data_IF_287701667632
#
_entry.id   IF_287701667632
#
_cell.length_a   1.000
_cell.length_b   1.000
_cell.length_c   1.000
_cell.angle_alpha   90.00
_cell.angle_beta   90.00
_cell.angle_gamma   90.00
#
_symmetry.space_group_name_H-M   'P 1'
#
loop_
_entity.id
_entity.type
_entity.pdbx_description
1 polymer ?
#
# COMPACT_ATOMS: atom_id res chain seq x y z
N UNK A 1 40.61 9.42 -11.07
CA UNK A 1 40.85 10.77 -10.08
C UNK A 1 40.01 10.82 -9.01
N UNK A 2 41.25 10.01 -7.81
CA UNK A 2 40.03 10.08 -6.40
C UNK A 2 40.17 10.78 -5.68
N UNK A 3 38.92 11.94 -5.35
CA UNK A 3 38.58 12.93 -4.99
C UNK A 3 39.22 12.44 -3.19
N UNK A 4 39.96 13.53 -2.29
CA UNK A 4 40.45 12.80 -1.27
C UNK A 4 38.80 13.31 -0.49
N UNK A 5 38.60 12.05 0.51
CA UNK A 5 37.16 12.55 1.61
C UNK A 5 37.48 13.65 2.31
N UNK A 6 37.05 14.55 2.50
CA UNK A 6 37.07 15.85 3.57
C UNK A 6 37.61 15.05 4.52
N UNK A 7 38.36 15.80 5.48
CA UNK A 7 37.68 15.19 7.04
C UNK A 7 36.59 15.92 7.20
N UNK A 8 36.02 15.75 8.79
CA UNK A 8 35.34 16.77 9.60
C UNK A 8 35.45 18.49 9.82
N UNK A 9 34.53 18.93 8.39
CA UNK A 9 34.77 20.17 8.61
C UNK A 9 33.81 20.91 9.45
N UNK A 10 34.18 21.88 10.25
CA UNK A 10 33.28 22.41 11.42
C UNK A 10 32.42 23.44 10.58
N UNK A 11 31.49 23.09 10.03
CA UNK A 11 30.60 23.78 9.34
C UNK A 11 29.60 24.78 10.73
N UNK A 12 29.47 25.90 10.23
CA UNK A 12 28.64 26.61 11.67
C UNK A 12 27.68 27.48 10.86
N UNK A 13 26.42 27.99 11.55
CA UNK A 13 25.24 28.85 11.03
C UNK A 13 25.61 30.17 11.30
N UNK A 14 26.11 31.31 10.62
CA UNK A 14 26.03 32.65 11.30
C UNK A 14 24.82 33.42 11.32
N UNK A 15 24.06 32.87 10.38
CA UNK A 15 22.71 33.49 10.49
C UNK A 15 21.74 32.56 9.96
N UNK A 16 20.31 32.95 9.71
CA UNK A 16 19.51 31.35 9.23
C UNK A 16 19.89 31.61 7.90
N UNK A 17 19.61 29.96 7.26
CA UNK A 17 20.31 29.42 6.29
C UNK A 17 21.19 29.99 5.80
N UNK A 18 22.57 30.45 6.41
CA UNK A 18 23.83 31.25 6.43
C UNK A 18 24.97 30.47 6.94
N UNK A 19 25.67 29.27 6.41
CA UNK A 19 26.72 28.72 6.51
C UNK A 19 28.26 29.09 6.30
N UNK A 20 28.71 28.44 7.15
CA UNK A 20 30.42 28.87 6.90
C UNK A 20 31.20 27.87 7.29
N UNK A 21 32.37 27.82 6.25
CA UNK A 21 33.41 26.73 6.73
C UNK A 21 34.71 26.70 7.87
N UNK A 22 35.69 26.60 8.19
CA UNK A 22 36.27 26.73 9.05
C UNK A 22 37.28 27.84 8.68
N UNK A 23 37.21 28.80 6.99
CA UNK A 23 37.98 29.18 6.22
C UNK A 23 37.94 30.49 6.14
N UNK A 24 36.33 30.71 6.97
CA UNK A 24 35.13 31.95 6.96
C UNK A 24 34.66 32.02 5.26
N UNK A 25 34.85 31.12 4.50
CA UNK A 25 34.11 31.28 3.54
C UNK A 25 32.60 30.60 3.26
N UNK A 26 31.67 31.20 2.68
CA UNK A 26 30.22 31.35 3.25
C UNK A 26 29.79 30.31 1.84
N UNK A 27 29.54 29.26 2.20
CA UNK A 27 28.92 28.12 1.39
C UNK A 27 28.18 28.51 0.39
N UNK A 28 27.70 28.12 -0.71
CA UNK A 28 26.72 28.45 -1.46
C UNK A 28 25.50 27.29 -1.29
N UNK A 29 24.46 27.47 -1.73
CA UNK A 29 22.96 26.98 -1.53
C UNK A 29 23.25 25.85 -2.35
N UNK A 30 24.08 25.40 -3.25
CA UNK A 30 24.49 24.63 -4.10
C UNK A 30 24.98 23.13 -3.55
N UNK A 31 26.48 23.76 -2.28
CA UNK A 31 27.55 23.36 -1.42
C UNK A 31 26.66 22.74 -0.39
N UNK A 32 25.77 23.69 0.48
CA UNK A 32 25.00 23.38 1.86
C UNK A 32 24.40 22.46 1.50
N UNK A 33 23.59 21.99 0.23
CA UNK A 33 22.62 20.95 0.08
C UNK A 33 23.51 19.67 -0.82
N UNK A 34 24.44 19.65 -0.67
CA UNK A 34 25.46 18.57 -0.73
C UNK A 34 25.74 17.78 0.25
N UNK A 35 26.03 18.73 1.62
CA UNK A 35 26.60 18.04 2.65
C UNK A 35 25.62 18.00 4.07
N UNK A 36 25.84 17.67 5.02
CA UNK A 36 24.44 17.87 6.13
C UNK A 36 25.25 19.55 6.72
N UNK A 37 24.28 19.87 7.50
CA UNK A 37 24.61 21.20 8.21
C UNK A 37 24.14 21.18 9.52
N UNK A 38 24.62 22.17 10.51
CA UNK A 38 23.95 21.95 11.83
C UNK A 38 22.38 22.81 11.87
N UNK A 39 22.07 23.06 10.63
CA UNK A 39 20.76 23.84 10.74
C UNK A 39 19.46 23.05 11.39
N UNK A 40 18.89 23.93 12.29
CA UNK A 40 17.69 24.09 12.86
C UNK A 40 17.29 22.99 13.65
N UNK A 41 18.42 22.09 14.53
CA UNK A 41 18.22 20.74 15.48
C UNK A 41 19.69 20.59 15.98
N UNK A 42 19.66 20.05 16.99
CA UNK A 42 21.14 19.97 17.23
C UNK A 42 21.81 18.42 16.71
N UNK A 43 22.37 18.10 15.58
CA UNK A 43 22.88 17.26 14.79
C UNK A 43 24.46 16.98 15.37
N UNK A 44 24.43 15.53 15.52
CA UNK A 44 25.68 15.16 16.05
C UNK A 44 27.19 15.24 15.21
N UNK A 45 27.64 15.95 15.61
CA UNK A 45 29.29 16.58 15.10
C UNK A 45 30.23 15.59 14.17
N UNK A 46 29.53 14.05 14.54
CA UNK A 46 30.24 13.29 13.02
C UNK A 46 29.70 12.94 12.10
N UNK A 47 28.50 13.75 12.11
CA UNK A 47 27.53 13.82 10.66
C UNK A 47 27.65 14.80 9.76
N UNK A 48 28.15 16.20 10.51
CA UNK A 48 28.55 17.36 9.72
C UNK A 48 29.73 17.40 8.96
N UNK A 49 29.25 17.55 7.75
CA UNK A 49 30.05 17.44 6.05
C UNK A 49 29.83 16.25 5.55
N UNK A 50 28.91 15.42 5.79
CA UNK A 50 29.10 13.80 5.57
C UNK A 50 28.22 14.17 3.92
N UNK A 51 28.42 13.70 2.95
CA UNK A 51 27.63 13.62 2.21
C UNK A 51 25.85 13.35 1.62
N UNK A 52 25.29 14.39 1.31
CA UNK A 52 23.50 13.70 1.45
C UNK A 52 23.18 13.15 0.12
N UNK A 53 22.31 12.53 0.67
CA UNK A 53 21.76 11.67 -0.43
C UNK A 53 20.69 12.24 -1.58
N UNK A 54 21.24 12.07 -3.06
CA UNK A 54 20.75 13.27 -4.21
C UNK A 54 19.06 12.61 -4.17
N UNK A 55 18.11 13.02 -4.11
CA UNK A 55 16.62 13.06 -4.63
C UNK A 55 16.20 11.57 -5.27
N UNK A 56 16.84 11.90 -6.53
CA UNK A 56 17.09 10.71 -7.89
C UNK A 56 17.56 9.57 -6.90
N UNK A 57 18.28 9.10 -6.02
CA UNK A 57 18.63 8.02 -5.74
C UNK A 57 17.84 7.64 -4.79
N UNK A 58 17.84 8.72 -4.07
CA UNK A 58 15.85 8.38 -2.96
C UNK A 58 14.90 7.56 -3.58
N UNK A 59 14.36 8.28 -4.87
CA UNK A 59 13.05 7.83 -5.66
C UNK A 59 14.04 6.39 -5.64
N UNK A 60 15.02 6.25 -6.98
CA UNK A 60 15.46 5.08 -7.11
C UNK A 60 15.27 3.90 -6.22
N UNK A 61 15.86 3.82 -4.70
CA UNK A 61 15.78 3.16 -3.67
C UNK A 61 14.55 2.82 -3.06
N UNK A 62 13.57 4.16 -3.62
CA UNK A 62 11.68 3.63 -3.24
C UNK A 62 11.31 2.34 -4.08
N UNK A 63 11.81 2.92 -5.31
CA UNK A 63 11.12 1.97 -6.42
C UNK A 63 11.55 0.56 -6.29
N UNK A 64 12.92 0.74 -5.90
CA UNK A 64 13.38 -0.73 -5.66
C UNK A 64 12.89 -1.87 -4.76
N UNK A 65 12.52 -1.13 -3.46
CA UNK A 65 11.74 -1.37 -2.33
C UNK A 65 9.81 -1.44 -2.51
N UNK A 66 9.53 -0.57 -3.42
CA UNK A 66 8.36 -1.04 -3.62
C UNK A 66 7.75 -2.18 -4.63
N UNK A 67 8.85 -2.93 -5.64
CA UNK A 67 8.99 -3.75 -6.29
C UNK A 67 8.93 -5.25 -5.17
N UNK A 68 9.91 -5.11 -3.95
CA UNK A 68 10.10 -6.31 -3.00
C UNK A 68 8.71 -6.35 -2.25
N UNK A 69 8.59 -5.18 -1.89
CA UNK A 69 7.00 -4.76 -0.93
C UNK A 69 5.70 -5.17 -1.46
N UNK A 70 5.80 -4.84 -3.23
CA UNK A 70 4.30 -5.31 -3.89
C UNK A 70 4.73 -7.19 -4.12
N UNK A 71 6.06 -7.66 -4.03
CA UNK A 71 6.17 -9.20 -4.27
C UNK A 71 5.92 -9.95 -2.05
N UNK A 72 5.79 -8.51 -1.44
CA UNK A 72 5.68 -9.28 -0.43
C UNK A 72 4.25 -9.19 -0.18
N UNK A 73 3.52 -8.05 -0.90
CA UNK A 73 1.86 -8.21 -0.58
C UNK A 73 0.87 -9.24 -1.45
N UNK A 74 1.75 -9.77 -2.40
CA UNK A 74 0.97 -11.49 -2.86
C UNK A 74 1.10 -12.14 -1.94
N UNK A 75 1.75 -11.98 -0.49
CA UNK A 75 1.89 -13.18 0.37
C UNK A 75 2.89 -13.98 -0.14
N UNK A 76 3.89 -13.35 -1.73
CA UNK A 76 3.86 -14.77 -2.29
C UNK A 76 5.99 -15.57 -1.46
N UNK A 77 5.76 -17.16 -1.21
CA UNK A 77 7.01 -17.33 -0.43
C UNK A 77 8.67 -16.48 -1.36
N UNK A 78 8.50 -16.58 -2.56
CA UNK A 78 9.63 -16.12 -3.00
C UNK A 78 10.49 -14.58 -3.07
N UNK A 79 9.42 -13.98 -1.96
CA UNK A 79 9.64 -12.70 -1.75
C UNK A 79 10.36 -12.70 -0.35
N UNK A 80 9.36 -13.53 0.34
CA UNK A 80 8.91 -13.54 2.03
C UNK A 80 9.84 -14.27 2.70
N UNK A 81 10.57 -15.50 1.85
CA UNK A 81 11.55 -16.70 2.41
C UNK A 81 12.90 -16.05 2.49
N UNK A 82 13.35 -15.34 1.30
CA UNK A 82 14.30 -14.26 1.42
C UNK A 82 15.01 -13.16 2.27
N UNK A 83 13.71 -12.69 2.17
CA UNK A 83 13.32 -11.32 3.34
C UNK A 83 14.03 -11.92 4.74
N UNK A 84 13.14 -12.93 4.87
CA UNK A 84 12.59 -13.65 6.48
C UNK A 84 14.90 -14.10 6.61
N UNK A 85 15.16 -14.79 5.42
CA UNK A 85 16.53 -15.63 5.76
C UNK A 85 17.53 -14.19 5.74
N UNK A 86 17.23 -13.09 5.00
CA UNK A 86 18.29 -12.09 5.38
C UNK A 86 18.14 -11.64 6.80
N UNK A 87 17.07 -11.68 6.98
CA UNK A 87 16.89 -10.78 8.73
C UNK A 87 17.57 -11.72 9.80
N UNK A 88 17.32 -13.17 9.36
CA UNK A 88 17.62 -14.29 10.42
C UNK A 88 19.43 -13.91 10.21
N UNK A 89 19.88 -13.94 8.99
CA UNK A 89 21.34 -13.91 8.75
C UNK A 89 21.48 -13.04 9.63
N UNK A 90 21.58 -11.58 9.51
CA UNK A 90 21.62 -10.37 10.10
C UNK A 90 21.72 -10.30 11.68
N UNK A 91 20.43 -11.25 12.57
CA UNK A 91 20.23 -11.22 14.03
C UNK A 91 21.21 -12.47 13.89
N UNK A 92 21.60 -13.47 13.24
CA UNK A 92 22.37 -14.11 14.05
C UNK A 92 24.29 -13.79 13.39
N UNK A 93 24.76 -12.97 12.77
CA UNK A 93 25.97 -12.19 12.79
C UNK A 93 25.71 -10.98 13.88
N UNK A 94 24.71 -10.13 14.27
CA UNK A 94 24.58 -9.44 14.98
C UNK A 94 24.36 -9.98 16.69
N UNK A 95 24.51 -11.76 16.79
CA UNK A 95 24.64 -12.24 17.99
C UNK A 95 24.08 -12.16 18.95
N UNK A 96 22.12 -11.48 18.03
CA UNK A 96 21.13 -11.12 18.92
C UNK A 96 19.94 -13.06 19.02
N UNK A 97 20.36 -13.83 19.54
CA UNK A 97 20.10 -15.39 19.95
C UNK A 97 18.45 -15.24 19.81
N UNK A 98 17.97 -13.91 20.99
CA UNK A 98 16.40 -13.55 21.07
C UNK A 98 15.85 -13.14 19.97
N UNK A 99 16.30 -12.15 19.07
CA UNK A 99 15.88 -12.07 17.50
C UNK A 99 15.76 -13.27 16.75
N UNK A 100 16.80 -13.64 16.53
CA UNK A 100 17.14 -15.12 16.13
C UNK A 100 16.08 -16.17 15.96
N UNK A 101 15.78 -16.67 17.37
CA UNK A 101 14.50 -17.51 18.03
C UNK A 101 13.10 -16.86 17.57
N UNK A 102 12.44 -15.74 17.82
CA UNK A 102 11.80 -15.15 17.75
C UNK A 102 11.48 -15.20 15.84
N UNK A 103 12.69 -14.73 14.98
CA UNK A 103 12.09 -14.64 13.31
C UNK A 103 11.73 -16.02 13.15
N UNK A 104 13.19 -17.22 13.53
CA UNK A 104 12.54 -18.49 13.00
C UNK A 104 11.43 -18.97 13.18
N UNK A 105 10.69 -18.79 14.79
CA UNK A 105 9.51 -19.27 14.99
C UNK A 105 8.24 -18.30 14.08
N UNK A 106 9.01 -17.34 13.84
CA UNK A 106 7.54 -16.80 13.03
C UNK A 106 7.69 -17.16 11.44
N UNK A 107 8.44 -17.75 10.80
CA UNK A 107 8.82 -18.39 9.96
C UNK A 107 8.54 -19.50 9.40
N UNK A 108 8.60 -20.25 10.72
CA UNK A 108 7.79 -21.68 11.27
C UNK A 108 6.47 -21.55 10.99
N UNK A 109 5.73 -20.60 11.84
CA UNK A 109 4.71 -20.58 12.12
C UNK A 109 3.87 -19.80 10.63
N UNK A 110 4.50 -19.11 9.64
CA UNK A 110 3.88 -18.67 8.45
C UNK A 110 4.41 -19.47 7.23
N UNK A 111 5.40 -20.61 7.42
CA UNK A 111 5.10 -21.86 6.62
C UNK A 111 4.30 -23.40 7.17
N UNK A 112 3.82 -22.99 8.68
CA UNK A 112 2.92 -24.13 9.06
C UNK A 112 1.22 -23.47 8.60
N UNK A 113 1.17 -22.14 8.62
CA UNK A 113 -0.09 -21.62 7.73
C UNK A 113 -0.71 -22.60 6.71
N UNK A 114 0.28 -22.68 5.91
CA UNK A 114 0.19 -23.30 4.81
C UNK A 114 0.06 -24.76 4.64
N UNK A 115 -0.11 -25.56 5.45
CA UNK A 115 -0.39 -26.66 5.49
C UNK A 115 -1.60 -26.82 7.07
N UNK A 116 -1.88 -26.19 7.63
CA UNK A 116 -2.73 -26.23 8.67
C UNK A 116 -4.26 -24.95 8.03
N UNK A 117 -4.27 -24.41 7.48
CA UNK A 117 -5.44 -23.60 7.12
C UNK A 117 -4.87 -22.66 5.71
N UNK A 118 -4.66 -23.65 5.10
CA UNK A 118 -4.27 -23.55 3.14
C UNK A 118 -5.74 -22.40 2.56
N UNK A 119 -6.86 -22.46 3.40
CA UNK A 119 -7.98 -21.17 2.99
C UNK A 119 -7.57 -19.98 3.13
N UNK A 120 -6.80 -19.51 4.52
CA UNK A 120 -6.25 -18.44 4.60
C UNK A 120 -5.54 -17.84 3.83
N UNK A 121 -4.55 -18.78 2.97
CA UNK A 121 -3.95 -18.03 2.02
C UNK A 121 -4.65 -17.69 0.76
N UNK A 122 -5.21 -18.59 0.43
CA UNK A 122 -6.31 -18.48 -0.88
C UNK A 122 -7.47 -17.45 -1.59
N UNK A 123 -7.99 -16.79 -0.02
CA UNK A 123 -8.50 -15.59 -0.31
C UNK A 123 -8.07 -14.64 -1.18
N UNK A 124 -6.93 -14.27 -0.89
CA UNK A 124 -6.46 -13.00 -1.80
C UNK A 124 -6.06 -13.84 -3.32
N UNK A 125 -6.32 -14.79 -4.17
CA UNK A 125 -6.33 -15.15 -4.99
C UNK A 125 -7.53 -14.89 -6.14
N UNK A 126 -8.65 -15.38 -4.61
CA UNK A 126 -10.24 -15.14 -5.41
C UNK A 126 -11.10 -14.26 -5.76
N UNK A 127 -10.07 -12.92 -5.51
CA UNK A 127 -10.61 -11.48 -5.19
C UNK A 127 -10.63 -10.84 -6.79
N UNK A 128 -9.77 -11.81 -7.86
CA UNK A 128 -9.65 -11.59 -9.37
C UNK A 128 -9.76 -13.14 -9.81
N UNK A 129 -11.30 -13.14 -10.66
CA UNK A 129 -11.57 -14.78 -11.29
C UNK A 129 -11.77 -15.30 -10.03
N UNK A 130 -13.46 -15.72 -9.27
CA UNK A 130 -13.56 -16.65 -9.16
C UNK A 130 -13.66 -18.02 -9.92
N UNK A 131 -13.41 -18.99 -9.40
CA UNK A 131 -13.10 -20.60 -10.22
C UNK A 131 -14.49 -20.77 -11.16
N UNK A 132 -15.34 -19.96 -11.88
CA UNK A 132 -16.57 -20.33 -12.75
C UNK A 132 -16.26 -20.64 -13.32
N UNK A 133 -16.69 -22.45 -13.90
CA UNK A 133 -16.70 -23.27 -14.82
C UNK A 133 -17.59 -23.29 -16.04
N UNK A 134 -17.21 -22.18 -16.36
CA UNK A 134 -17.51 -21.77 -17.47
C UNK A 134 -17.90 -22.46 -18.34
N UNK A 135 -18.96 -22.82 -19.39
CA UNK A 135 -18.47 -23.82 -20.90
C UNK A 135 -17.81 -22.54 -21.50
N UNK A 136 -17.17 -23.61 -22.75
CA UNK A 136 -16.44 -22.60 -23.76
C UNK A 136 -17.18 -21.58 -24.08
N UNK A 137 -18.12 -22.13 -24.64
CA UNK A 137 -19.29 -21.02 -25.20
C UNK A 137 -19.85 -19.95 -24.34
N UNK A 138 -20.20 -20.39 -23.05
CA UNK A 138 -20.52 -19.04 -22.31
C UNK A 138 -19.48 -18.02 -21.67
N UNK A 139 -18.31 -18.72 -21.96
CA UNK A 139 -16.92 -17.60 -21.59
C UNK A 139 -16.71 -16.77 -22.56
N UNK A 140 -17.30 -17.41 -24.07
CA UNK A 140 -16.65 -16.68 -25.03
C UNK A 140 -18.32 -15.14 -25.64
N UNK A 141 -19.65 -15.58 -25.20
CA UNK A 141 -20.48 -15.04 -25.01
C UNK A 141 -20.30 -13.96 -24.22
N UNK A 142 -20.09 -14.49 -22.94
CA UNK A 142 -19.38 -13.33 -21.56
C UNK A 142 -18.43 -12.80 -22.30
N UNK A 143 -17.32 -12.85 -22.70
CA UNK A 143 -16.38 -11.86 -23.27
C UNK A 143 -16.51 -11.26 -24.28
N UNK A 144 -17.50 -11.60 -25.24
CA UNK A 144 -18.17 -10.65 -26.60
C UNK A 144 -19.32 -9.92 -26.01
N UNK A 145 -20.22 -10.39 -25.09
CA UNK A 145 -21.32 -9.19 -24.28
C UNK A 145 -20.36 -8.27 -23.52
N UNK A 146 -19.46 -8.35 -23.03
CA UNK A 146 -18.61 -7.35 -22.67
C UNK A 146 -17.51 -6.44 -23.27
N UNK A 147 -17.34 -6.90 -24.08
CA UNK A 147 -16.25 -5.79 -25.67
C UNK A 147 -17.67 -4.88 -26.02
N UNK A 148 -18.56 -5.57 -26.77
CA UNK A 148 -19.75 -5.03 -27.46
C UNK A 148 -20.00 -3.71 -26.53
N UNK A 149 -20.13 -3.96 -24.99
CA UNK A 149 -20.99 -3.20 -24.53
C UNK A 149 -19.93 -1.80 -23.97
N UNK A 150 -18.70 -2.25 -24.02
CA UNK A 150 -17.60 -1.24 -23.39
C UNK A 150 -17.24 -0.66 -24.90
N UNK A 151 -17.67 -1.18 -26.11
CA UNK A 151 -17.16 -0.32 -27.23
C UNK A 151 -18.00 0.53 -28.30
N UNK A 152 -19.79 -0.28 -27.59
CA UNK A 152 -20.61 0.49 -28.44
C UNK A 152 -21.55 1.30 -27.20
N UNK A 153 -22.16 2.94 -27.68
CA UNK A 153 -23.08 3.80 -26.73
C UNK A 153 -24.39 2.90 -26.90
N UNK A 154 -24.44 2.28 -26.21
CA UNK A 154 -26.12 1.04 -25.98
C UNK A 154 -26.60 2.24 -24.82
N UNK A 155 -27.73 2.16 -25.72
CA UNK A 155 -29.26 2.59 -24.97
C UNK A 155 -29.77 1.11 -23.58
N UNK A 156 -30.76 1.29 -22.92
CA UNK A 156 -31.41 0.66 -22.07
C UNK A 156 -31.63 -0.71 -23.17
N UNK A 157 -32.12 -0.18 -23.97
CA UNK A 157 -32.99 -1.61 -24.96
C UNK A 157 -31.76 -2.84 -25.56
N UNK A 158 -30.56 -1.98 -25.82
CA UNK A 158 -29.47 -2.88 -26.37
C UNK A 158 -29.31 -3.54 -25.00
N UNK A 159 -28.75 -3.13 -23.90
CA UNK A 159 -28.20 -3.52 -23.15
C UNK A 159 -29.29 -4.52 -22.20
N UNK A 160 -30.49 -4.41 -21.98
CA UNK A 160 -31.48 -5.58 -21.98
C UNK A 160 -31.01 -6.78 -22.95
N UNK A 161 -31.32 -6.54 -24.09
CA UNK A 161 -31.22 -7.49 -25.21
C UNK A 161 -29.73 -7.97 -25.05
N UNK A 162 -28.28 -7.30 -25.03
CA UNK A 162 -27.67 -8.31 -24.49
C UNK A 162 -27.22 -9.13 -23.33
N UNK A 163 -27.89 -8.78 -21.86
CA UNK A 163 -27.59 -9.04 -20.62
C UNK A 163 -28.63 -10.15 -21.12
N UNK A 164 -29.83 -10.14 -21.60
CA UNK A 164 -30.88 -11.23 -21.68
C UNK A 164 -30.48 -12.68 -22.36
N UNK A 165 -29.16 -12.23 -23.68
CA UNK A 165 -28.61 -13.19 -23.94
C UNK A 165 -27.90 -13.96 -22.94
N UNK A 166 -26.78 -13.28 -22.57
CA UNK A 166 -25.45 -13.96 -21.72
C UNK A 166 -26.44 -14.47 -20.73
N UNK A 167 -27.67 -14.07 -19.72
CA UNK A 167 -27.83 -14.75 -18.70
C UNK A 167 -28.92 -16.10 -19.49
N UNK A 168 -29.53 -16.69 -20.14
CA UNK A 168 -29.73 -17.28 -20.95
C UNK A 168 -28.50 -18.39 -20.95
N UNK A 169 -27.51 -17.93 -21.96
CA UNK A 169 -26.49 -18.96 -22.05
C UNK A 169 -25.89 -19.26 -20.54
N UNK A 170 -25.64 -18.61 -19.21
CA UNK A 170 -25.37 -18.40 -18.02
C UNK A 170 -26.17 -19.88 -17.78
N UNK A 171 -27.38 -19.71 -17.91
CA UNK A 171 -28.49 -20.53 -17.08
C UNK A 171 -28.13 -22.02 -17.43
N UNK A 172 -27.86 -21.93 -19.13
CA UNK A 172 -27.84 -23.38 -19.86
C UNK A 172 -26.19 -23.85 -19.41
N UNK A 173 -25.37 -23.02 -18.70
CA UNK A 173 -23.74 -23.62 -18.60
C UNK A 173 -23.89 -24.15 -17.28
N UNK A 174 -25.26 -24.31 -16.40
CA UNK A 174 -25.09 -24.94 -15.17
C UNK A 174 -24.47 -23.84 -13.94
N UNK A 175 -24.22 -22.42 -14.13
CA UNK A 175 -24.04 -21.63 -12.92
C UNK A 175 -24.89 -21.45 -12.09
N UNK A 176 -24.87 -21.46 -10.70
CA UNK A 176 -25.51 -20.63 -9.66
C UNK A 176 -26.22 -19.87 -9.76
N UNK A 177 -27.22 -19.56 -9.31
CA UNK A 177 -28.20 -18.39 -9.59
C UNK A 177 -27.65 -16.87 -8.76
N UNK A 178 -26.30 -17.42 -7.57
CA UNK A 178 -25.18 -16.65 -7.02
C UNK A 178 -24.29 -16.05 -8.10
N UNK A 179 -23.64 -17.06 -8.61
CA UNK A 179 -22.44 -16.83 -9.27
C UNK A 179 -23.27 -15.93 -10.47
N UNK A 180 -24.29 -16.63 -11.44
CA UNK A 180 -24.97 -16.15 -12.44
C UNK A 180 -25.44 -14.13 -11.88
N UNK A 181 -25.85 -13.92 -10.85
CA UNK A 181 -26.08 -12.85 -9.84
C UNK A 181 -24.50 -11.78 -10.23
N UNK A 182 -23.78 -12.63 -9.76
CA UNK A 182 -22.42 -11.73 -9.61
C UNK A 182 -21.72 -11.38 -11.31
N UNK A 183 -22.10 -12.65 -12.04
CA UNK A 183 -21.30 -11.83 -13.75
C UNK A 183 -22.20 -11.00 -14.38
N UNK A 184 -23.68 -10.81 -14.31
CA UNK A 184 -24.34 -10.18 -14.90
C UNK A 184 -23.68 -8.50 -14.07
N UNK A 185 -23.54 -8.94 -12.59
CA UNK A 185 -24.02 -7.26 -11.88
C UNK A 185 -22.23 -6.68 -12.59
N UNK A 186 -20.94 -7.78 -12.27
CA UNK A 186 -19.86 -6.95 -13.12
C UNK A 186 -20.30 -6.82 -15.11
N UNK A 187 -20.60 -7.42 -15.29
CA UNK A 187 -20.99 -6.62 -16.99
C UNK A 187 -21.86 -5.80 -16.90
N UNK A 188 -22.81 -5.18 -16.15
CA UNK A 188 -23.72 -4.46 -16.16
C UNK A 188 -22.76 -2.69 -15.47
N UNK A 189 -21.21 -3.20 -14.44
CA UNK A 189 -20.75 -2.11 -13.97
C UNK A 189 -20.04 -1.57 -15.19
N UNK A 190 -19.19 -2.45 -16.11
CA UNK A 190 -19.26 -1.29 -17.25
C UNK A 190 -20.50 0.04 -18.43
N UNK A 191 -21.23 -0.35 -17.91
CA UNK A 191 -22.25 0.14 -18.62
C UNK A 191 -22.45 1.93 -17.68
N UNK A 192 -23.11 2.34 -17.88
CA UNK A 192 -23.54 3.65 -17.70
C UNK A 192 -24.96 3.74 -17.00
N UNK A 193 -25.65 2.20 -16.78
CA UNK A 193 -26.82 2.21 -16.05
C UNK A 193 -26.44 2.01 -14.72
N UNK A 194 -27.18 2.62 -13.46
CA UNK A 194 -26.64 3.00 -12.23
C UNK A 194 -28.62 2.85 -11.18
N UNK A 195 -28.33 2.57 -10.22
CA UNK A 195 -29.12 2.43 -8.93
C UNK A 195 -30.56 1.46 -9.57
N UNK A 196 -31.53 2.03 -9.79
CA UNK A 196 -32.90 1.15 -9.99
C UNK A 196 -33.09 0.22 -11.04
N UNK A 197 -31.99 0.83 -12.49
CA UNK A 197 -32.39 0.22 -13.59
C UNK A 197 -31.38 -1.00 -13.88
N UNK A 198 -30.02 -0.98 -13.09
CA UNK A 198 -29.04 -1.76 -12.76
C UNK A 198 -30.31 -3.42 -12.33
N UNK A 199 -30.55 -2.95 -11.04
CA UNK A 199 -31.35 -3.81 -10.01
C UNK A 199 -32.39 -4.47 -10.83
N UNK A 200 -33.03 -4.00 -11.64
CA UNK A 200 -34.32 -4.27 -12.01
C UNK A 200 -33.74 -5.10 -13.29
N UNK A 201 -33.00 -5.02 -14.10
CA UNK A 201 -32.63 -6.13 -14.66
C UNK A 201 -31.71 -7.39 -14.18
N UNK A 202 -31.35 -6.76 -13.38
CA UNK A 202 -30.50 -8.24 -12.49
C UNK A 202 -31.49 -9.01 -11.63
N UNK A 203 -32.45 -8.58 -10.94
CA UNK A 203 -34.08 -9.27 -10.50
C UNK A 203 -34.84 -10.24 -11.53
N UNK A 204 -34.50 -9.43 -13.06
CA UNK A 204 -35.65 -9.85 -14.33
C UNK A 204 -34.53 -11.01 -14.73
N UNK A 205 -33.32 -10.88 -15.01
CA UNK A 205 -32.82 -12.07 -15.49
C UNK A 205 -32.07 -13.38 -14.59
N UNK A 206 -31.92 -13.31 -13.41
CA UNK A 206 -31.44 -13.80 -12.51
C UNK A 206 -32.50 -15.57 -12.03
N UNK A 207 -32.61 -16.14 -12.07
CA UNK A 207 -33.66 -17.00 -11.65
C UNK A 207 -33.34 -16.76 -9.76
N UNK A 208 -34.48 -16.54 -9.07
CA UNK A 208 -35.44 -16.78 -7.54
C UNK A 208 -34.97 -18.37 -7.82
N UNK A 209 -34.67 -18.62 -7.04
CA UNK A 209 -35.50 -20.12 -5.85
C UNK A 209 -36.46 -20.06 -5.78
N UNK A 210 -37.60 -20.66 -5.65
CA UNK A 210 -38.89 -19.87 -4.95
C UNK A 210 -38.74 -20.47 -3.10
N UNK A 211 -38.62 -19.62 -2.77
CA UNK A 211 -38.59 -20.03 -1.21
C UNK A 211 -40.28 -19.50 -1.06
N UNK A 212 -41.01 -20.90 -0.92
CA UNK A 212 -41.84 -21.06 -0.31
C UNK A 212 -42.47 -20.49 0.65
N UNK A 213 -42.93 -19.12 0.95
CA UNK A 213 -43.40 -18.54 2.30
C UNK A 213 -44.42 -19.22 3.08
N UNK A 214 -44.54 -19.73 4.38
CA UNK A 214 -45.30 -20.05 5.10
C UNK A 214 -46.32 -18.79 4.83
N UNK A 215 -47.43 -19.03 5.32
CA UNK A 215 -48.54 -17.82 5.65
C UNK A 215 -48.52 -16.84 7.13
N UNK A 216 -48.66 -15.69 6.75
CA UNK A 216 -48.71 -14.77 7.71
C UNK A 216 -49.36 -14.83 8.82
N UNK A 217 -49.15 -15.00 10.03
CA UNK A 217 -49.92 -14.73 11.03
C UNK A 217 -49.71 -13.09 11.55
N UNK A 218 -50.42 -12.66 11.80
CA UNK A 218 -50.35 -11.36 12.58
C UNK A 218 -50.80 -11.40 13.95
N UNK A 219 -49.65 -10.57 14.71
CA UNK A 219 -50.52 -9.87 16.34
C UNK A 219 -49.02 -8.65 16.59
N UNK A 220 -49.37 -7.79 16.54
CA UNK A 220 -49.45 -6.42 17.76
C UNK A 220 -48.72 -5.62 18.05
N UNK A 221 -48.56 -4.52 18.20
CA UNK A 221 -47.59 -3.43 18.99
C UNK A 221 -47.59 -3.24 20.09
N UNK A 222 -46.87 -2.50 20.74
CA UNK A 222 -45.81 -1.54 20.39
C UNK A 222 -45.04 -1.00 21.91
N UNK A 223 -44.33 0.02 22.09
CA UNK A 223 -43.47 1.16 21.28
C UNK A 223 -42.05 1.28 21.53
N UNK A 224 -41.46 2.30 20.62
CA UNK A 224 -40.60 3.04 20.44
C UNK A 224 -38.75 2.99 21.39
N UNK A 225 -38.22 2.89 20.71
CA UNK A 225 -36.76 3.72 21.05
C UNK A 225 -36.64 4.35 19.50
N UNK A 226 -36.18 5.81 19.79
CA UNK A 226 -36.04 6.32 17.98
C UNK A 226 -34.64 6.91 17.83
N UNK A 227 -34.17 6.91 17.09
CA UNK A 227 -33.07 7.56 16.23
C UNK A 227 -31.42 7.67 16.52
N UNK A 228 -30.95 6.40 16.36
CA UNK A 228 -29.58 6.22 15.43
C UNK A 228 -29.28 5.51 13.96
N UNK A 229 -30.29 4.60 13.69
CA UNK A 229 -29.45 4.22 12.81
C UNK A 229 -30.71 4.44 10.98
N UNK A 230 -31.01 5.04 10.79
CA UNK A 230 -31.59 6.05 9.96
C UNK A 230 -30.82 6.72 8.74
N UNK A 231 -29.28 7.18 9.12
CA UNK A 231 -28.44 7.59 8.81
C UNK A 231 -27.67 6.31 8.02
N UNK A 232 -27.46 5.43 8.79
CA UNK A 232 -26.26 3.99 8.65
C UNK A 232 -27.67 3.61 7.19
N UNK A 233 -28.77 3.50 7.06
CA UNK A 233 -29.33 2.65 6.26
C UNK A 233 -29.62 3.58 4.86
N UNK A 234 -29.65 4.58 5.39
CA UNK A 234 -29.49 5.50 3.90
C UNK A 234 -28.17 5.91 3.51
N UNK A 235 -27.21 5.51 3.96
CA UNK A 235 -25.68 5.31 3.25
C UNK A 235 -25.74 4.12 2.80
N UNK A 236 -26.15 3.18 3.46
CA UNK A 236 -26.23 1.73 2.42
C UNK A 236 -27.09 1.69 1.61
N UNK A 237 -28.11 2.44 1.23
CA UNK A 237 -28.81 2.61 0.04
C UNK A 237 -28.35 4.01 -0.48
N UNK A 238 -27.29 4.46 -0.88
CA UNK A 238 -26.66 5.07 -1.85
C UNK A 238 -26.15 4.87 -2.68
N UNK A 239 -26.12 4.67 -3.63
CA UNK A 239 -25.43 4.04 -5.16
C UNK A 239 -24.41 5.20 -5.41
N UNK A 240 -23.50 5.32 -4.00
CA UNK A 240 -21.83 6.32 -4.75
C UNK A 240 -21.04 5.36 -4.40
N UNK A 241 -20.02 4.99 -5.40
CA UNK A 241 -18.67 4.41 -5.34
C UNK A 241 -17.82 4.51 -4.14
N UNK A 242 -17.89 5.92 -3.35
CA UNK A 242 -17.32 6.16 -2.08
C UNK A 242 -17.14 5.06 -1.00
N UNK A 243 -18.31 4.68 -0.71
CA UNK A 243 -17.65 3.43 0.17
C UNK A 243 -17.56 2.08 -0.12
N UNK A 244 -17.40 1.73 -1.26
CA UNK A 244 -16.51 0.76 -2.20
C UNK A 244 -15.12 0.72 -2.35
N UNK A 245 -14.66 2.58 -2.89
CA UNK A 245 -13.50 3.05 -3.06
C UNK A 245 -13.16 3.09 -1.98
N UNK A 246 -13.43 3.70 -0.70
CA UNK A 246 -12.91 3.55 0.52
C UNK A 246 -12.81 2.24 1.12
N UNK A 247 -13.60 1.25 0.94
CA UNK A 247 -12.89 -0.09 1.24
C UNK A 247 -12.16 -1.06 0.57
N UNK A 248 -12.12 -0.34 -0.94
CA UNK A 248 -11.03 -0.85 -1.98
C UNK A 248 -9.79 -0.14 -1.66
N UNK A 249 -9.75 1.25 -1.11
CA UNK A 249 -8.13 1.34 -0.73
C UNK A 249 -7.85 1.00 0.52
N UNK A 250 -9.22 0.86 1.52
CA UNK A 250 -8.66 0.61 2.64
C UNK A 250 -7.78 -1.22 2.63
N UNK A 251 -8.55 -1.94 2.00
CA UNK A 251 -7.77 -3.19 1.84
C UNK A 251 -6.93 -3.55 0.68
N UNK A 252 -6.41 -2.01 -0.23
CA UNK A 252 -5.59 -2.21 -0.87
C UNK A 252 -4.27 -1.52 -0.36
N UNK A 253 -4.41 -1.03 0.41
CA UNK A 253 -3.20 -0.59 1.52
C UNK A 253 -3.20 -1.48 2.94
N UNK A 254 -4.38 -1.57 3.40
CA UNK A 254 -4.19 -2.64 4.27
C UNK A 254 -3.58 -3.64 4.26
N UNK A 255 -3.13 -4.19 3.41
CA UNK A 255 -2.04 -5.50 3.41
C UNK A 255 -0.74 -4.75 2.89
N UNK A 256 -0.89 -3.95 1.72
CA UNK A 256 0.23 -3.89 0.86
C UNK A 256 0.77 -2.75 2.13
N UNK A 257 0.23 -1.76 2.52
CA UNK A 257 0.63 -1.06 3.43
C UNK A 257 1.33 -1.41 4.57
N UNK A 258 0.54 -2.28 5.14
CA UNK A 258 1.24 -3.17 6.23
C UNK A 258 2.33 -4.30 6.12
N UNK A 259 2.69 -4.58 4.99
CA UNK A 259 3.95 -5.17 4.18
C UNK A 259 5.27 -4.33 4.08
N UNK A 260 4.38 -2.80 3.84
CA UNK A 260 5.74 -1.51 3.62
C UNK A 260 5.70 -1.09 4.81
N UNK A 261 5.74 -0.96 6.25
CA UNK A 261 5.45 -0.62 7.89
C UNK A 261 6.25 -1.98 7.82
N UNK A 262 6.05 -2.84 7.63
CA UNK A 262 7.16 -3.95 8.45
C UNK A 262 8.54 -3.71 7.69
N UNK A 263 8.49 -4.36 6.44
CA UNK A 263 9.75 -4.08 5.91
C UNK A 263 10.24 -2.81 5.88
N UNK A 264 10.17 -1.68 5.92
CA UNK A 264 11.10 -0.73 6.48
C UNK A 264 11.07 -0.47 7.74
N UNK A 265 10.29 -0.58 9.03
CA UNK A 265 10.67 -0.78 9.96
C UNK A 265 12.01 -1.55 10.35
N UNK A 266 11.69 -2.60 10.03
CA UNK A 266 12.50 -4.11 10.96
C UNK A 266 13.87 -3.68 9.47
N UNK A 267 13.84 -3.53 8.67
CA UNK A 267 15.52 -3.09 7.94
C UNK A 267 15.74 -2.12 8.06
N UNK A 268 15.33 -0.82 7.94
CA UNK A 268 15.89 0.13 8.16
C UNK A 268 16.59 0.27 10.06
N UNK A 269 16.20 -0.15 10.74
CA UNK A 269 16.28 -0.63 12.58
C UNK A 269 17.42 -1.58 12.72
N UNK A 270 17.15 -2.13 11.67
CA UNK A 270 18.21 -3.56 12.22
C UNK A 270 19.26 -3.84 10.85
N UNK A 271 19.26 -2.50 9.99
CA UNK A 271 20.48 -2.84 9.08
C UNK A 271 21.19 -1.76 8.81
N UNK A 272 21.57 -1.01 10.20
CA UNK A 272 22.14 0.32 10.54
C UNK A 272 21.40 1.50 9.40
N UNK A 273 20.29 1.37 9.06
CA UNK A 273 19.60 2.89 7.78
C UNK A 273 19.15 2.22 6.58
N UNK A 274 19.56 1.05 6.49
CA UNK A 274 19.42 0.41 5.06
C UNK A 274 18.31 -1.00 5.07
N UNK A 275 17.63 -0.28 3.90
CA UNK A 275 16.53 -1.12 2.62
C UNK A 275 17.25 -2.02 1.83
N UNK A 276 17.07 -2.85 1.01
CA UNK A 276 17.96 -3.29 0.32
C UNK A 276 17.83 -2.66 -1.44
N UNK A 277 16.95 -1.48 -1.33
CA UNK A 277 17.01 -0.25 -2.61
C UNK A 277 17.91 0.22 -1.94
N UNK A 278 18.05 1.20 -0.52
CA UNK A 278 18.71 1.87 -0.12
C UNK A 278 20.40 1.15 -0.28
N UNK A 279 20.35 -0.09 -0.16
CA UNK A 279 22.11 -0.41 -0.35
C UNK A 279 22.38 -1.10 -1.37
N UNK A 280 21.52 -1.16 -2.49
CA UNK A 280 22.26 -1.00 -3.82
C UNK A 280 22.49 0.24 -4.49
N UNK A 281 21.71 1.24 -3.88
CA UNK A 281 22.17 2.98 -4.22
C UNK A 281 22.86 3.73 -3.81
N UNK A 282 23.60 3.00 -2.60
CA UNK A 282 24.38 3.38 -1.45
C UNK A 282 23.92 4.49 -0.68
N UNK A 283 23.32 4.71 -0.07
CA UNK A 283 22.35 5.07 0.96
C UNK A 283 21.74 4.77 2.03
N UNK A 284 21.72 5.47 3.25
CA UNK A 284 21.44 4.70 4.58
C UNK A 284 20.52 6.36 5.31
N UNK A 285 19.67 5.75 6.29
CA UNK A 285 18.40 6.90 6.63
C UNK A 285 19.78 6.86 8.64
N UNK A 286 19.98 8.13 9.03
CA UNK A 286 20.49 8.12 9.97
C UNK A 286 20.16 9.22 11.12
N UNK A 287 19.90 8.77 12.45
CA UNK A 287 19.56 9.82 13.14
C UNK A 287 20.68 10.99 13.52
N UNK A 288 19.72 11.91 13.67
CA UNK A 288 20.53 12.96 14.09
C UNK A 288 21.80 13.16 15.29
N UNK A 289 21.01 12.40 16.03
CA UNK A 289 22.07 12.44 17.68
C UNK A 289 22.80 11.25 17.04
N UNK A 290 22.94 10.65 15.74
CA UNK A 290 24.10 9.40 15.44
C UNK A 290 24.13 7.96 16.17
N UNK A 291 22.75 7.93 16.91
CA UNK A 291 22.18 6.46 17.63
C UNK A 291 22.18 5.55 16.49
N UNK A 292 21.90 4.17 16.69
CA UNK A 292 21.13 3.45 16.39
C UNK A 292 20.30 3.64 16.16
N UNK A 293 19.15 3.49 14.82
CA UNK A 293 17.68 3.77 14.45
C UNK A 293 17.10 2.67 15.59
N UNK A 294 16.40 2.85 16.24
CA UNK A 294 15.13 2.38 17.47
C UNK A 294 14.30 1.90 16.69
N UNK A 295 13.67 0.87 17.05
CA UNK A 295 12.35 -0.11 16.14
C UNK A 295 11.38 0.85 15.90
N UNK A 296 11.62 2.10 17.52
CA UNK A 296 10.28 2.98 16.92
C UNK A 296 10.42 4.40 16.43
N UNK A 297 12.16 4.72 16.31
CA UNK A 297 12.11 5.75 15.59
C UNK A 297 12.45 5.57 13.71
N UNK A 298 12.14 4.54 13.61
CA UNK A 298 12.07 3.24 12.41
C UNK A 298 10.56 3.73 11.86
N UNK A 299 9.75 3.25 12.74
CA UNK A 299 8.44 3.22 12.61
C UNK A 299 8.09 4.37 12.57
N UNK A 300 7.92 5.33 13.46
CA UNK A 300 7.27 7.09 13.28
C UNK A 300 7.81 7.40 12.30
N UNK A 301 8.98 7.26 11.41
CA UNK A 301 9.45 7.68 10.36
C UNK A 301 8.24 7.10 9.21
N UNK A 302 8.11 6.05 9.29
CA UNK A 302 7.25 5.20 8.37
C UNK A 302 5.47 6.26 8.80
N UNK A 303 5.20 6.30 9.74
CA UNK A 303 4.15 7.44 10.02
C UNK A 303 3.74 8.70 9.08
N UNK A 304 5.24 9.02 9.34
CA UNK A 304 5.71 10.63 8.32
C UNK A 304 5.16 10.37 7.49
N UNK A 305 5.44 9.12 6.27
CA UNK A 305 4.96 9.73 5.31
C UNK A 305 3.22 9.67 4.76
N UNK A 306 2.37 9.21 5.92
CA UNK A 306 0.96 9.45 6.14
C UNK A 306 0.69 11.28 6.34
N UNK A 307 1.58 11.46 7.01
CA UNK A 307 1.83 13.03 6.70
C UNK A 307 2.16 13.83 5.57
N UNK A 308 3.14 13.43 4.80
CA UNK A 308 3.29 13.64 3.46
C UNK A 308 2.13 13.15 2.43
N UNK A 309 1.52 12.66 2.67
CA UNK A 309 0.29 12.24 1.63
C UNK A 309 -0.75 13.67 1.88
N UNK A 310 -0.74 13.74 3.34
CA UNK A 310 -1.67 14.52 4.24
C UNK A 310 -2.01 16.02 3.96
N UNK A 311 0.02 16.42 3.47
CA UNK A 311 0.13 17.70 3.21
C UNK A 311 -0.14 18.12 1.84
N UNK A 312 -0.64 16.65 0.87
CA UNK A 312 -0.95 17.24 -0.37
C UNK A 312 0.48 17.06 -1.19
N UNK A 313 1.23 15.55 -0.55
CA UNK A 313 2.89 15.49 -1.43
C UNK A 313 3.80 16.68 -1.32
N UNK A 314 3.35 18.18 -0.47
CA UNK A 314 4.53 19.21 -0.14
C UNK A 314 5.24 18.64 1.02
N UNK A 315 4.90 18.11 1.89
CA UNK A 315 6.01 16.99 2.35
C UNK A 315 6.68 16.19 2.32
N UNK A 316 6.69 15.83 1.28
CA UNK A 316 7.75 14.89 0.14
C UNK A 316 8.59 16.00 -0.68
N UNK A 317 7.63 17.13 -0.83
CA UNK A 317 8.61 18.10 -2.20
C UNK A 317 9.49 18.56 -0.90
N UNK A 318 9.52 18.99 0.34
CA UNK A 318 10.68 19.27 1.23
C UNK A 318 11.90 19.03 0.27
N UNK A 319 12.53 18.18 0.18
CA UNK A 319 13.60 17.70 -0.68
C UNK A 319 14.21 18.41 -1.33
N UNK A 320 13.59 19.21 -2.35
CA UNK A 320 13.82 20.24 -3.40
C UNK A 320 14.31 21.50 -2.64
N UNK A 321 13.95 21.96 -1.55
CA UNK A 321 14.36 23.35 -1.45
C UNK A 321 15.45 22.85 0.20
N UNK A 322 14.67 21.95 0.95
CA UNK A 322 15.41 22.06 2.46
C UNK A 322 16.86 21.84 2.73
N UNK A 323 18.01 22.25 3.31
CA UNK A 323 19.18 22.46 3.46
C UNK A 323 19.44 20.86 3.82
N UNK A 324 19.37 20.05 4.64
CA UNK A 324 19.70 18.82 4.70
C UNK A 324 18.92 18.13 3.77
N UNK A 325 18.07 18.30 3.16
CA UNK A 325 17.26 17.81 1.97
C UNK A 325 16.45 16.81 2.72
N UNK A 326 15.94 16.96 3.87
CA UNK A 326 15.12 16.02 4.40
C UNK A 326 13.44 16.74 3.77
N UNK A 327 12.93 15.40 4.36
CA UNK A 327 11.29 15.59 3.51
C UNK A 327 10.48 15.57 4.90
N UNK A 328 9.19 15.86 5.11
CA UNK A 328 8.45 15.70 6.71
C UNK A 328 8.77 14.42 7.16
N UNK A 329 8.57 13.24 6.69
CA UNK A 329 9.46 12.13 7.44
C UNK A 329 10.66 11.78 7.95
N UNK A 330 11.07 12.53 7.46
CA UNK A 330 12.69 12.74 8.20
C UNK A 330 12.75 13.51 9.06
N UNK A 331 12.31 14.72 9.16
CA UNK A 331 11.87 15.36 10.15
C UNK A 331 10.92 15.08 11.59
N UNK A 332 10.08 14.38 11.10
CA UNK A 332 9.09 13.51 12.60
C UNK A 332 9.97 12.71 13.20
N UNK A 333 11.15 11.66 12.24
CA UNK A 333 12.07 10.75 13.27
C UNK A 333 13.28 11.35 13.81
N UNK A 334 13.42 12.37 13.34
CA UNK A 334 14.82 12.85 13.42
C UNK A 334 15.81 12.18 13.17
N UNK A 335 15.91 12.42 11.42
CA UNK A 335 16.51 11.66 10.74
C UNK A 335 16.99 12.49 9.57
N UNK A 336 18.31 12.28 8.99
CA UNK A 336 18.66 12.52 7.51
C UNK A 336 19.09 11.16 6.83
N UNK A 337 19.16 11.36 5.29
CA UNK A 337 19.62 10.51 4.76
C UNK A 337 21.37 10.77 3.84
N UNK A 338 22.47 9.91 4.18
CA UNK A 338 23.67 10.21 3.68
C UNK A 338 23.94 9.45 2.46
N UNK A 339 24.28 9.86 1.64
CA UNK A 339 25.43 8.98 0.78
C UNK A 339 26.31 8.22 1.43
N UNK A 340 26.84 7.26 1.01
CA UNK A 340 27.74 5.91 1.44
C UNK A 340 28.37 5.78 -0.28
N UNK A 341 29.60 6.50 -0.05
CA UNK A 341 30.70 6.62 -1.42
C UNK A 341 31.14 4.79 -2.13
#
# INVERSE_FOLDING_TARGET
MSHPQPGPQEIREVAPDTFVDETGHQLTSKEVRQIVTPHAFAVADELIGQPLARPVRRGLAMGIDGVIISGLASASLIFVLPIMLYLCWNRYKAQKKNHLLLMVLATLAMLGTLSWAPELVQEQEKAAVSDIRLTPHAGAELAKVSLELSSQDCDYACIEDKIKQLALELQESGVTAEQQRDLLDEVLDITSLHGTEKRALLDKYVAQPQVVAPPVTESVTEPAKEASYSLLDKLKNSDYSLIKWVKGILADFGLGYGWAMFYFTFYISWNNGQTLGKLLTRIRVVQLDNKPLSLWASFSRQGGYGAGFATGLIGFAQILWDPNRQAIQDKVASTVVIYQP
#
